data_IF_618087373545
#
_entry.id   IF_618087373545
#
_cell.length_a   1.000
_cell.length_b   1.000
_cell.length_c   1.000
_cell.angle_alpha   90.00
_cell.angle_beta   90.00
_cell.angle_gamma   90.00
#
_symmetry.space_group_name_H-M   'P 1'
#
loop_
_entity.id
_entity.type
_entity.pdbx_description
1 polymer ?
#
# COMPACT_ATOMS: atom_id res chain seq x y z
N UNK A 1 -10.90 8.51 1.99
CA UNK A 1 -11.66 8.44 0.28
C UNK A 1 -11.79 6.90 -0.03
N UNK A 2 -11.22 6.37 0.23
CA UNK A 2 -11.41 4.72 -0.30
C UNK A 2 -12.74 4.35 0.00
N UNK A 3 -12.80 4.75 1.88
CA UNK A 3 -14.24 4.24 2.38
C UNK A 3 -15.53 4.68 1.52
N UNK A 4 -15.51 6.21 1.40
CA UNK A 4 -16.54 6.60 0.74
C UNK A 4 -16.50 6.21 -0.89
N UNK A 5 -15.81 5.57 -1.78
CA UNK A 5 -16.06 5.21 -2.72
C UNK A 5 -16.41 3.49 -2.69
N UNK A 6 -16.84 2.62 -1.48
CA UNK A 6 -17.04 2.04 -1.69
C UNK A 6 -18.09 2.15 -1.25
N UNK A 7 -18.85 2.95 -0.12
CA UNK A 7 -19.93 3.20 -0.05
C UNK A 7 -21.25 3.27 -0.85
N UNK A 8 -20.25 4.26 -1.87
CA UNK A 8 -21.03 4.60 -3.45
C UNK A 8 -20.88 3.07 -4.47
N UNK A 9 -20.25 2.64 -4.44
CA UNK A 9 -20.23 1.60 -4.79
C UNK A 9 -21.40 0.67 -4.37
N UNK A 10 -21.25 -0.07 -2.82
CA UNK A 10 -22.68 -0.26 -2.45
C UNK A 10 -24.07 0.18 -3.09
N UNK A 11 -24.28 1.60 -2.79
CA UNK A 11 -25.18 1.94 -3.38
C UNK A 11 -25.50 1.56 -4.41
N UNK A 12 -24.39 1.87 -5.49
CA UNK A 12 -24.71 1.54 -7.10
C UNK A 12 -24.92 0.19 -7.48
N UNK A 13 -24.68 -0.60 -6.66
CA UNK A 13 -24.44 -2.14 -6.21
C UNK A 13 -26.06 -2.95 -6.27
N UNK A 14 -27.02 -1.68 -5.33
CA UNK A 14 -27.60 -2.39 -4.70
C UNK A 14 -29.43 -2.75 -5.62
N UNK A 15 -29.62 -4.15 -5.31
CA UNK A 15 -30.87 -4.76 -6.27
C UNK A 15 -30.58 -5.21 -7.30
N UNK A 16 -29.00 -5.40 -7.71
CA UNK A 16 -28.11 -5.83 -8.65
C UNK A 16 -28.57 -7.22 -8.14
N UNK A 17 -28.80 -8.08 -9.51
CA UNK A 17 -28.54 -9.88 -9.37
C UNK A 17 -27.64 -10.30 -10.16
N UNK A 18 -26.74 -10.41 -9.52
CA UNK A 18 -25.35 -11.32 -9.96
C UNK A 18 -24.36 -10.53 -9.22
N UNK A 19 -23.00 -11.48 -9.85
CA UNK A 19 -21.60 -11.05 -9.44
C UNK A 19 -21.21 -9.43 -9.63
N UNK A 20 -20.78 -8.68 -8.69
CA UNK A 20 -20.62 -7.78 -8.97
C UNK A 20 -18.72 -7.63 -8.85
N UNK A 21 -17.93 -7.50 -9.64
CA UNK A 21 -16.76 -7.36 -10.04
C UNK A 21 -15.63 -6.29 -9.17
N UNK A 22 -14.90 -5.63 -8.68
CA UNK A 22 -14.37 -4.56 -8.25
C UNK A 22 -12.91 -5.06 -9.07
N UNK A 23 -12.31 -3.97 -10.16
CA UNK A 23 -10.51 -4.26 -10.39
C UNK A 23 -9.95 -3.33 -9.43
N UNK A 24 -8.93 -3.46 -9.14
CA UNK A 24 -8.56 -2.21 -8.39
C UNK A 24 -7.13 -2.41 -9.25
N UNK A 25 -6.84 -1.24 -10.04
CA UNK A 25 -5.81 -0.89 -10.92
C UNK A 25 -4.20 -0.62 -10.17
N UNK A 26 -4.32 -0.66 -9.12
CA UNK A 26 -2.94 -0.68 -8.32
C UNK A 26 -2.48 0.79 -7.80
N UNK A 27 -1.45 1.17 -7.48
CA UNK A 27 -0.95 2.46 -6.74
C UNK A 27 -1.45 2.81 -5.88
N UNK A 28 -1.79 2.06 -4.61
CA UNK A 28 -2.57 1.54 -3.46
C UNK A 28 -1.48 2.28 -2.57
N UNK A 29 -0.45 2.89 -2.38
CA UNK A 29 0.56 3.40 -1.30
C UNK A 29 1.11 4.61 -2.15
N UNK A 30 1.95 5.05 -1.08
CA UNK A 30 2.77 6.30 -1.32
C UNK A 30 1.89 7.58 -1.84
N UNK A 31 2.66 8.74 -1.35
CA UNK A 31 2.53 10.28 -1.56
C UNK A 31 1.80 10.37 -0.13
N UNK A 32 0.72 9.73 -0.57
CA UNK A 32 -0.28 10.23 1.12
C UNK A 32 0.32 9.04 2.54
N UNK A 33 0.06 9.99 3.54
CA UNK A 33 -0.14 9.01 5.37
C UNK A 33 -1.03 7.70 5.28
N UNK A 34 -1.62 7.53 4.57
CA UNK A 34 -3.05 6.67 4.69
C UNK A 34 -2.65 5.33 3.92
N UNK A 35 -0.93 5.02 3.53
CA UNK A 35 -0.62 4.25 2.46
C UNK A 35 -1.32 2.12 3.56
N UNK A 36 -0.80 2.07 5.07
CA UNK A 36 -1.41 1.04 5.04
C UNK A 36 -2.57 0.90 5.51
N UNK A 37 -3.61 2.18 6.03
CA UNK A 37 -5.06 1.92 6.25
C UNK A 37 -5.48 1.62 4.98
N UNK A 38 -5.24 2.27 3.90
CA UNK A 38 -5.68 1.20 2.08
C UNK A 38 -5.16 -0.17 2.76
N UNK A 39 -4.38 -0.62 2.58
CA UNK A 39 -3.97 -1.73 2.30
C UNK A 39 -5.19 -2.67 3.70
N UNK A 40 -5.19 -2.48 4.66
CA UNK A 40 -6.07 -3.09 5.95
C UNK A 40 -7.27 -3.07 5.33
N UNK A 41 -7.89 -1.87 4.72
CA UNK A 41 -9.76 -1.56 3.98
C UNK A 41 -9.65 -2.55 3.30
N UNK A 42 -8.36 -2.81 1.66
CA UNK A 42 -8.23 -3.78 0.85
C UNK A 42 -8.49 -5.50 1.20
N UNK A 43 -7.91 -5.41 2.65
CA UNK A 43 -7.64 -7.19 3.05
C UNK A 43 -8.72 -6.89 4.17
N UNK A 44 -9.40 -6.02 4.34
CA UNK A 44 -10.49 -6.73 5.31
C UNK A 44 -12.05 -7.10 4.15
N UNK A 45 -13.06 -7.63 5.47
CA UNK A 45 -14.01 -7.86 4.92
C UNK A 45 -15.01 -7.12 4.58
N UNK A 46 -14.85 -6.21 4.24
CA UNK A 46 -15.60 -4.77 3.44
C UNK A 46 -15.73 -5.04 2.16
N UNK A 47 -15.10 -5.84 1.87
CA UNK A 47 -14.88 -5.91 -0.25
C UNK A 47 -15.85 -7.86 -0.47
N UNK A 48 -15.94 -8.43 0.53
CA UNK A 48 -16.26 -9.89 0.97
C UNK A 48 -17.65 -10.19 0.17
N UNK A 49 -18.47 -9.06 -0.30
CA UNK A 49 -19.75 -8.75 -1.36
C UNK A 49 -19.45 -9.03 -2.69
N UNK A 50 -18.06 -8.69 -2.63
CA UNK A 50 -17.80 -8.17 -3.89
C UNK A 50 -16.96 -9.15 -4.86
N UNK A 51 -16.85 -10.08 -5.70
CA UNK A 51 -15.09 -10.54 -6.62
C UNK A 51 -14.33 -9.12 -6.99
N UNK A 52 -13.24 -9.79 -5.78
CA UNK A 52 -12.19 -8.67 -6.07
C UNK A 52 -10.94 -8.94 -7.15
N UNK A 53 -10.57 -8.00 -7.64
CA UNK A 53 -9.34 -7.77 -8.44
C UNK A 53 -7.99 -6.68 -8.26
N UNK A 54 -7.37 -7.36 -8.24
CA UNK A 54 -5.68 -6.79 -6.97
C UNK A 54 -4.98 -6.62 -8.43
N UNK A 55 -4.87 -5.76 -9.18
CA UNK A 55 -3.69 -5.19 -10.16
C UNK A 55 -2.42 -4.80 -9.53
N UNK A 56 -1.41 -5.03 -9.78
CA UNK A 56 -0.01 -4.27 -9.07
C UNK A 56 0.73 -3.22 -10.02
N UNK A 57 0.74 -1.86 -9.36
CA UNK A 57 1.10 -0.51 -10.40
C UNK A 57 2.63 -0.34 -9.82
N UNK A 58 2.93 0.47 -10.68
CA UNK A 58 4.99 0.95 -10.64
C UNK A 58 5.28 0.79 -8.71
N UNK A 59 4.14 1.51 -7.93
CA UNK A 59 3.98 2.25 -6.29
C UNK A 59 4.45 0.85 -6.18
N UNK A 60 3.59 -0.26 -6.33
CA UNK A 60 3.91 -1.81 -5.53
C UNK A 60 5.23 -2.12 -5.61
N UNK A 61 5.40 -1.76 -6.84
CA UNK A 61 7.14 -2.96 -7.72
C UNK A 61 7.97 -2.03 -6.98
N UNK A 62 8.01 -0.60 -6.56
CA UNK A 62 8.68 0.16 -5.92
C UNK A 62 8.91 -0.50 -4.84
N UNK A 63 7.75 -0.85 -3.96
CA UNK A 63 7.69 -0.49 -2.69
C UNK A 63 8.78 -2.40 -2.36
N UNK A 64 8.39 -3.56 -3.63
CA UNK A 64 8.91 -4.85 -3.68
C UNK A 64 10.34 -4.66 -2.99
N UNK A 65 10.39 -3.57 -4.25
CA UNK A 65 12.25 -3.83 -4.66
C UNK A 65 12.71 -3.18 -3.50
N UNK A 66 12.23 -2.06 -2.48
CA UNK A 66 12.62 -1.99 -1.45
C UNK A 66 13.32 -3.03 -0.21
N UNK A 67 11.73 -3.95 -0.18
CA UNK A 67 11.87 -4.80 0.96
C UNK A 67 12.95 -5.67 0.88
N UNK A 68 13.57 -5.64 -0.92
CA UNK A 68 14.10 -6.73 -1.09
C UNK A 68 15.90 -5.76 -0.81
N UNK A 69 15.54 -4.79 -1.29
CA UNK A 69 17.21 -3.80 -1.13
C UNK A 69 17.14 -2.96 -0.65
N UNK A 70 17.69 -2.54 0.79
CA UNK A 70 17.80 -1.24 0.96
C UNK A 70 18.65 0.04 0.31
N UNK A 71 19.07 -0.21 -0.27
CA UNK A 71 19.83 0.46 -1.39
C UNK A 71 18.90 1.49 -2.62
N UNK A 72 17.34 0.69 -2.61
CA UNK A 72 16.45 1.50 -3.20
C UNK A 72 15.73 2.55 -2.81
N UNK A 73 16.07 2.59 -1.70
CA UNK A 73 15.51 3.38 -0.69
C UNK A 73 15.76 5.05 -1.11
N UNK A 74 16.40 5.65 -1.14
CA UNK A 74 16.23 6.96 -1.96
C UNK A 74 15.18 7.05 -2.92
N UNK A 75 15.61 6.41 -3.87
CA UNK A 75 14.87 6.04 -5.24
C UNK A 75 13.46 6.16 -4.68
N UNK A 76 12.74 4.72 -4.40
CA UNK A 76 11.35 4.56 -3.56
C UNK A 76 11.16 6.05 -2.48
N UNK A 77 11.82 6.73 -2.08
CA UNK A 77 11.53 8.03 -1.13
C UNK A 77 11.18 9.01 -2.08
N UNK A 78 11.74 9.27 -3.15
CA UNK A 78 11.46 10.28 -4.66
C UNK A 78 10.31 9.92 -4.97
N UNK A 79 9.77 8.69 -5.45
CA UNK A 79 8.48 8.09 -5.34
C UNK A 79 7.20 8.56 -5.00
N UNK A 80 7.63 9.39 -3.40
CA UNK A 80 6.64 9.00 -1.97
C UNK A 80 6.41 8.07 -1.59
N UNK A 81 7.74 6.97 -1.25
CA UNK A 81 7.90 6.31 -0.24
C UNK A 81 7.76 6.63 0.96
N UNK A 82 7.93 8.00 1.38
CA UNK A 82 8.50 8.23 2.63
C UNK A 82 7.00 8.11 3.24
N UNK A 83 5.85 8.40 2.88
CA UNK A 83 4.63 8.89 3.34
C UNK A 83 4.41 7.17 3.67
N UNK A 84 4.52 6.53 2.95
CA UNK A 84 4.16 4.78 3.63
C UNK A 84 5.18 4.65 4.42
N UNK A 85 6.04 4.74 4.75
CA UNK A 85 6.71 4.29 6.07
C UNK A 85 6.28 5.18 6.90
N UNK A 86 6.20 6.54 6.56
CA UNK A 86 5.39 7.03 8.05
C UNK A 86 4.30 6.51 8.71
N UNK A 87 3.30 5.99 7.49
CA UNK A 87 2.26 5.22 7.45
C UNK A 87 2.33 3.87 8.91
N UNK A 88 3.36 2.97 8.02
CA UNK A 88 3.90 1.88 8.77
C UNK A 88 4.89 2.13 10.51
N UNK A 89 4.58 3.19 10.67
CA UNK A 89 5.47 3.76 11.71
C UNK A 89 6.55 3.63 11.48
N UNK A 90 7.04 4.17 11.06
CA UNK A 90 8.91 4.02 10.41
C UNK A 90 9.38 5.92 10.30
N UNK A 91 10.29 6.27 10.85
CA UNK A 91 10.66 7.20 10.18
C UNK A 91 11.50 7.28 9.16
N UNK A 92 11.13 7.88 8.32
CA UNK A 92 12.28 8.04 6.97
C UNK A 92 13.31 8.46 7.22
N UNK A 93 14.55 7.79 6.53
CA UNK A 93 16.04 9.00 6.88
C UNK A 93 15.65 10.46 6.26
N UNK A 94 16.08 11.23 6.49
CA UNK A 94 15.92 12.67 6.05
C UNK A 94 16.81 12.73 4.34
N UNK A 95 18.18 11.79 4.49
CA UNK A 95 18.59 12.35 3.14
C UNK A 95 18.03 11.55 2.04
N UNK A 96 18.37 12.04 0.78
CA UNK A 96 17.82 10.99 -0.29
C UNK A 96 19.13 10.54 -1.00
N UNK A 97 20.27 10.64 -0.35
CA UNK A 97 21.40 10.14 -0.76
C UNK A 97 21.58 8.42 0.33
N UNK A 98 22.24 7.54 -0.75
CA UNK A 98 22.22 6.16 0.39
C UNK A 98 23.36 6.70 1.16
N UNK A 99 22.88 6.30 2.47
CA UNK A 99 23.16 6.07 3.74
C UNK A 99 23.15 4.88 4.54
N UNK A 100 23.90 4.98 5.57
CA UNK A 100 23.75 3.30 6.61
C UNK A 100 22.15 3.76 7.31
N UNK A 101 21.74 4.94 7.56
CA UNK A 101 20.47 5.23 8.63
C UNK A 101 19.38 4.33 6.72
N UNK A 102 19.41 4.26 5.85
CA UNK A 102 18.59 3.58 4.93
C UNK A 102 18.45 2.29 5.18
N UNK A 103 19.79 1.35 5.77
CA UNK A 103 19.81 0.29 6.17
C UNK A 103 18.84 -0.20 7.17
N UNK A 104 18.61 0.97 8.38
CA UNK A 104 18.48 1.02 9.66
C UNK A 104 16.70 1.16 9.38
N UNK A 105 16.51 1.67 8.65
CA UNK A 105 15.24 2.28 8.81
C UNK A 105 14.35 0.77 7.39
N UNK A 106 15.41 0.35 7.17
CA UNK A 106 14.91 -0.97 6.03
C UNK A 106 14.24 -1.67 6.96
N UNK A 107 15.44 -2.18 7.92
CA UNK A 107 15.06 -3.36 9.20
C UNK A 107 14.17 -2.70 9.84
N UNK A 108 13.91 -1.90 10.67
CA UNK A 108 12.70 -1.26 10.90
C UNK A 108 11.51 -1.70 10.24
N UNK A 109 11.39 -1.44 8.92
CA UNK A 109 10.47 -0.95 8.20
C UNK A 109 9.78 -2.82 8.12
N UNK A 110 10.82 -3.73 7.74
CA UNK A 110 11.01 -5.21 7.80
C UNK A 110 9.69 -5.84 8.78
N UNK A 111 10.41 -5.06 10.08
CA UNK A 111 9.68 -5.58 11.59
C UNK A 111 8.65 -5.37 11.58
N UNK A 112 8.12 -3.90 11.21
CA UNK A 112 6.59 -3.27 11.20
C UNK A 112 5.45 -3.75 10.39
N UNK A 113 6.12 -4.21 8.97
CA UNK A 113 4.91 -4.88 8.06
C UNK A 113 4.54 -5.69 8.22
N UNK A 114 3.17 -6.21 8.34
CA UNK A 114 2.23 -7.10 8.53
C UNK A 114 2.75 -7.75 7.23
N UNK A 115 2.83 -9.32 7.78
CA UNK A 115 3.07 -10.91 7.02
C UNK A 115 1.84 -10.45 5.59
N UNK A 116 0.68 -9.97 6.20
CA UNK A 116 -0.84 -9.86 5.04
C UNK A 116 -0.49 -9.06 4.40
N UNK A 117 -0.13 -8.09 5.05
CA UNK A 117 0.08 -6.74 3.68
C UNK A 117 1.47 -7.32 3.10
N UNK A 118 2.54 -7.96 3.18
CA UNK A 118 3.30 -8.95 2.27
C UNK A 118 2.92 -9.65 1.41
N UNK A 119 2.24 -10.33 1.59
CA UNK A 119 1.07 -11.43 0.82
C UNK A 119 0.14 -10.68 -0.06
N UNK A 120 -0.19 -9.84 0.20
CA UNK A 120 -0.93 -8.57 -0.37
C UNK A 120 -0.40 -8.11 -1.97
N UNK A 121 0.99 -7.98 -1.22
CA UNK A 121 1.89 -7.06 -2.67
C UNK A 121 2.46 -8.28 -3.43
#
# INVERSE_FOLDING_TARGET
MLANLLDRIDQDATGFQGDVHIVFLGDYIDRGFQSRQVVDILLSERLRPYQTHFLKGNHEDALLTFLADSDFGPKWAAYGGRETMVSYGVKPPRSMTLNPEWEAAHNEFLKSFPNAHLLFF
#
